data_IF_089344618895
#
_entry.id   IF_089344618895
#
_cell.length_a   1.000
_cell.length_b   1.000
_cell.length_c   1.000
_cell.angle_alpha   90.00
_cell.angle_beta   90.00
_cell.angle_gamma   90.00
#
_symmetry.space_group_name_H-M   'P 1'
#
loop_
_entity.id
_entity.type
_entity.pdbx_description
1 polymer ?
#
# COMPACT_ATOMS: atom_id res chain seq x y z
N UNK A 1 -39.50 16.85 27.99
CA UNK A 1 -39.03 16.67 26.49
C UNK A 1 -38.46 15.26 26.71
N UNK A 2 -38.90 14.40 26.05
CA UNK A 2 -38.09 13.19 25.89
C UNK A 2 -36.98 13.24 25.06
N UNK A 3 -35.78 12.65 25.49
CA UNK A 3 -34.29 12.74 24.75
C UNK A 3 -34.65 11.66 24.07
N UNK A 4 -34.57 11.39 22.75
CA UNK A 4 -34.58 10.44 21.83
C UNK A 4 -33.42 9.72 21.70
N UNK A 5 -33.47 8.50 22.36
CA UNK A 5 -31.89 7.90 22.88
C UNK A 5 -31.75 7.38 21.42
N UNK A 6 -31.25 8.19 20.87
CA UNK A 6 -30.19 7.67 19.57
C UNK A 6 -29.71 6.45 19.76
N UNK A 7 -30.18 5.36 19.21
CA UNK A 7 -29.86 3.99 19.63
C UNK A 7 -28.64 3.68 19.12
N UNK A 8 -27.47 3.38 19.74
CA UNK A 8 -26.09 3.48 19.52
C UNK A 8 -25.68 2.32 18.63
N UNK A 9 -26.58 1.79 17.78
CA UNK A 9 -26.63 0.49 16.82
C UNK A 9 -26.92 0.53 16.26
N UNK A 10 -25.63 0.90 14.99
CA UNK A 10 -26.27 0.68 13.55
C UNK A 10 -25.81 -0.64 12.94
N UNK A 11 -26.89 -1.29 12.31
CA UNK A 11 -27.05 -2.34 11.75
C UNK A 11 -27.05 -1.95 10.50
N UNK A 12 -26.16 -2.49 9.37
CA UNK A 12 -26.63 -2.33 8.23
C UNK A 12 -27.30 -2.74 7.49
N UNK A 13 -28.37 -2.46 6.56
CA UNK A 13 -29.43 -2.63 5.97
C UNK A 13 -29.48 -3.71 4.93
N UNK A 14 -28.08 -3.88 4.29
CA UNK A 14 -27.99 -4.22 2.88
C UNK A 14 -27.79 -5.88 3.26
N UNK A 15 -26.68 -6.07 4.37
CA UNK A 15 -26.03 -7.26 5.04
C UNK A 15 -27.00 -7.98 6.23
N UNK A 16 -27.98 -7.17 6.69
CA UNK A 16 -28.42 -7.13 7.72
C UNK A 16 -27.66 -7.42 9.06
N UNK A 17 -26.95 -6.82 8.99
CA UNK A 17 -25.80 -6.89 10.52
C UNK A 17 -24.51 -8.33 9.60
N UNK A 18 -24.87 -8.78 9.17
CA UNK A 18 -23.86 -10.04 8.97
C UNK A 18 -22.45 -9.64 8.36
N UNK A 19 -22.24 -8.42 7.60
CA UNK A 19 -20.85 -7.76 6.84
C UNK A 19 -20.69 -8.37 5.91
N UNK A 20 -21.15 -9.70 5.59
CA UNK A 20 -21.22 -10.23 4.24
C UNK A 20 -22.24 -10.68 3.03
N UNK A 21 -22.34 -10.66 2.11
CA UNK A 21 -23.62 -10.73 1.35
C UNK A 21 -22.40 -11.86 0.01
N UNK A 22 -23.10 -13.29 0.00
CA UNK A 22 -23.29 -14.75 -0.55
C UNK A 22 -21.66 -14.59 -0.42
N UNK A 23 -21.17 -14.34 0.16
CA UNK A 23 -19.59 -14.81 0.59
C UNK A 23 -18.40 -13.68 0.53
N UNK A 24 -18.80 -12.74 -0.34
CA UNK A 24 -18.08 -11.62 -0.49
C UNK A 24 -18.52 -10.08 1.05
N UNK A 25 -17.17 -9.84 1.11
CA UNK A 25 -17.80 -8.55 1.74
C UNK A 25 -18.75 -7.53 1.37
N UNK A 26 -19.72 -7.30 2.15
CA UNK A 26 -21.11 -6.46 1.98
C UNK A 26 -20.22 -5.13 1.71
N UNK A 27 -20.93 -4.43 0.02
CA UNK A 27 -20.36 -3.63 -0.44
C UNK A 27 -20.48 -1.84 0.27
N UNK A 28 -22.08 -2.15 0.93
CA UNK A 28 -22.14 -0.83 1.72
C UNK A 28 -21.67 -0.65 2.82
N UNK A 29 -21.38 -1.72 3.28
CA UNK A 29 -20.53 -1.67 4.76
C UNK A 29 -19.47 -1.94 4.96
N UNK A 30 -18.67 -2.87 3.89
CA UNK A 30 -17.45 -3.18 3.56
C UNK A 30 -16.98 -3.91 4.57
N UNK A 31 -17.86 -5.30 4.98
CA UNK A 31 -17.50 -6.40 6.17
C UNK A 31 -17.88 -5.78 7.20
N UNK A 32 -18.59 -4.44 7.67
CA UNK A 32 -18.98 -4.16 9.33
C UNK A 32 -19.67 -4.15 9.82
N UNK A 33 -20.89 -4.84 8.43
CA UNK A 33 -22.29 -5.67 9.64
C UNK A 33 -23.08 -4.82 10.69
N UNK A 34 -22.36 -4.97 11.64
CA UNK A 34 -23.15 -4.09 13.21
C UNK A 34 -22.34 -3.48 13.58
N UNK A 35 -22.27 -2.02 13.64
CA UNK A 35 -21.41 -1.31 14.44
C UNK A 35 -21.89 -0.58 15.74
N UNK A 36 -21.41 -0.17 16.74
CA UNK A 36 -21.71 0.33 17.86
C UNK A 36 -21.12 1.43 18.25
N UNK A 37 -21.59 2.68 18.25
CA UNK A 37 -21.08 3.60 18.18
C UNK A 37 -21.56 4.50 19.43
N UNK A 38 -20.55 4.83 20.21
CA UNK A 38 -20.15 5.18 21.52
C UNK A 38 -20.63 6.70 21.25
N UNK A 39 -21.09 7.54 21.70
CA UNK A 39 -20.77 8.77 22.06
C UNK A 39 -20.12 8.96 23.55
N UNK A 40 -18.50 8.79 23.68
CA UNK A 40 -18.10 9.28 24.90
C UNK A 40 -18.22 10.08 25.42
N UNK A 41 -19.34 10.18 26.60
CA UNK A 41 -19.42 11.23 27.71
C UNK A 41 -18.34 11.67 28.43
N UNK A 42 -18.09 13.48 27.62
CA UNK A 42 -16.59 13.69 27.85
C UNK A 42 -15.24 14.08 27.00
N UNK A 43 -15.83 12.90 25.81
CA UNK A 43 -14.87 13.15 24.59
C UNK A 43 -15.76 13.77 23.58
N UNK A 44 -14.76 14.51 22.93
CA UNK A 44 -15.44 15.47 21.87
C UNK A 44 -15.68 14.08 20.42
N UNK A 45 -14.95 12.94 20.46
CA UNK A 45 -14.75 12.01 19.43
C UNK A 45 -15.98 10.90 19.85
N UNK A 46 -16.09 10.49 18.53
CA UNK A 46 -17.53 9.42 18.90
C UNK A 46 -16.46 7.96 18.25
N UNK A 47 -16.41 6.95 19.51
CA UNK A 47 -16.19 5.63 19.43
C UNK A 47 -16.78 4.83 18.95
N UNK A 48 -16.20 3.68 17.86
CA UNK A 48 -16.73 2.70 16.94
C UNK A 48 -16.51 1.81 17.68
N UNK A 49 -17.74 0.62 17.91
CA UNK A 49 -17.33 -0.87 18.18
C UNK A 49 -17.81 -1.94 17.03
N UNK A 50 -16.88 -2.88 16.63
CA UNK A 50 -17.19 -3.48 16.31
C UNK A 50 -16.77 -5.40 16.50
N UNK A 51 -17.48 -6.17 16.51
CA UNK A 51 -17.35 -7.69 17.10
C UNK A 51 -16.54 -7.62 18.13
N UNK A 52 -16.42 -6.58 19.22
CA UNK A 52 -15.33 -6.50 20.19
C UNK A 52 -14.05 -6.15 19.88
N UNK A 53 -13.38 -5.64 19.30
CA UNK A 53 -12.60 -4.37 18.53
C UNK A 53 -12.54 -3.20 18.55
N UNK A 54 -12.05 -2.64 19.58
CA UNK A 54 -12.15 -0.76 19.05
C UNK A 54 -11.54 -0.66 18.19
N UNK A 55 -11.76 0.25 17.41
CA UNK A 55 -11.61 1.15 16.25
C UNK A 55 -11.58 2.52 16.74
N UNK A 56 -10.02 2.85 17.16
CA UNK A 56 -10.04 4.02 17.04
C UNK A 56 -9.64 5.46 16.00
N UNK A 57 -10.30 6.03 15.62
CA UNK A 57 -9.62 6.56 14.39
C UNK A 57 -8.46 6.89 14.22
N UNK A 58 -7.41 6.98 15.06
CA UNK A 58 -6.10 6.43 14.84
C UNK A 58 -5.76 5.44 14.19
N UNK A 59 -6.07 4.28 14.45
CA UNK A 59 -5.84 2.96 13.71
C UNK A 59 -5.97 2.81 12.61
N UNK A 60 -7.25 3.73 12.37
CA UNK A 60 -7.28 3.67 10.53
C UNK A 60 -6.94 4.32 10.16
N UNK A 61 -6.35 5.66 10.64
CA UNK A 61 -5.34 6.72 10.11
C UNK A 61 -4.41 6.39 9.49
N UNK A 62 -3.41 5.35 10.87
CA UNK A 62 -2.23 4.67 10.56
C UNK A 62 -2.58 3.28 9.44
N UNK A 63 -3.21 2.85 9.77
CA UNK A 63 -3.60 1.75 8.35
C UNK A 63 -3.40 2.76 6.91
N UNK A 64 -3.87 3.44 6.62
CA UNK A 64 -4.41 4.21 5.46
C UNK A 64 -2.95 5.12 5.33
N UNK A 65 -1.81 5.35 6.38
CA UNK A 65 -0.95 5.68 5.91
C UNK A 65 -0.04 4.25 5.31
N UNK A 66 0.07 3.57 6.30
CA UNK A 66 1.08 2.67 6.19
C UNK A 66 0.84 2.00 4.71
N UNK A 67 -0.21 1.83 4.19
CA UNK A 67 -0.35 1.54 2.59
C UNK A 67 -0.36 2.44 1.71
N UNK A 68 -0.29 3.63 1.98
CA UNK A 68 0.36 4.84 1.37
C UNK A 68 1.79 4.96 0.82
N UNK A 69 2.12 4.71 2.00
CA UNK A 69 3.82 4.72 2.15
C UNK A 69 4.45 3.51 1.61
N UNK A 70 3.75 2.52 1.75
CA UNK A 70 4.04 1.39 1.04
C UNK A 70 3.90 1.31 -0.94
N UNK A 71 2.78 1.80 -1.47
CA UNK A 71 2.49 2.35 -2.62
C UNK A 71 3.16 3.43 -2.99
N UNK A 72 3.93 4.43 -2.16
CA UNK A 72 4.44 5.51 -2.51
C UNK A 72 6.26 4.84 -2.71
N UNK A 73 6.81 4.07 -1.61
CA UNK A 73 7.63 3.41 -2.03
C UNK A 73 7.79 2.16 -2.94
N UNK A 74 7.14 1.70 -3.30
CA UNK A 74 6.66 0.68 -4.90
C UNK A 74 7.23 1.51 -5.99
N UNK A 75 6.00 3.04 -6.22
CA UNK A 75 6.61 3.41 -7.27
C UNK A 75 7.87 3.89 -7.45
N UNK A 76 8.57 4.70 -6.27
CA UNK A 76 9.65 4.92 -6.32
C UNK A 76 10.89 4.70 -6.63
N UNK A 77 10.99 3.09 -6.29
CA UNK A 77 11.47 1.80 -6.62
C UNK A 77 11.35 1.68 -7.97
N UNK A 78 9.97 1.57 -8.36
CA UNK A 78 10.06 1.38 -9.78
C UNK A 78 10.62 2.11 -10.70
N UNK A 79 10.43 3.26 -10.65
CA UNK A 79 11.11 4.66 -11.65
C UNK A 79 12.44 4.35 -11.47
N UNK A 80 13.03 3.92 -9.95
CA UNK A 80 14.43 3.52 -10.37
C UNK A 80 14.90 2.35 -11.00
N UNK A 81 14.11 1.41 -11.08
CA UNK A 81 14.43 -0.20 -11.67
C UNK A 81 14.32 0.48 -13.31
N UNK A 82 13.58 1.52 -13.64
CA UNK A 82 13.68 2.12 -15.23
C UNK A 82 14.21 2.63 -15.63
N UNK A 83 15.15 3.70 -14.51
CA UNK A 83 15.88 5.04 -14.80
C UNK A 83 17.77 3.81 -15.11
N UNK A 84 17.82 2.87 -14.24
CA UNK A 84 18.41 2.17 -14.58
C UNK A 84 18.76 0.96 -15.55
N UNK A 85 17.51 0.67 -16.16
CA UNK A 85 17.11 0.21 -17.24
C UNK A 85 17.44 0.78 -18.82
N UNK A 86 17.22 2.27 -18.75
CA UNK A 86 17.63 3.15 -19.26
C UNK A 86 19.02 3.63 -19.78
N UNK A 87 19.84 3.44 -18.51
CA UNK A 87 21.00 4.05 -18.48
C UNK A 87 21.91 2.24 -18.89
N UNK A 88 21.65 1.43 -19.00
CA UNK A 88 22.16 0.34 -19.14
C UNK A 88 21.81 0.31 -21.12
N UNK A 89 20.63 0.66 -21.01
CA UNK A 89 20.36 0.63 -23.08
C UNK A 89 21.47 1.56 -23.60
N UNK A 90 22.09 2.58 -22.96
CA UNK A 90 22.90 3.77 -23.46
C UNK A 90 24.46 2.88 -23.24
N UNK A 91 24.51 2.49 -22.00
CA UNK A 91 26.08 1.85 -21.99
C UNK A 91 26.16 0.76 -23.02
N UNK A 92 24.92 -0.35 -23.30
CA UNK A 92 25.31 -0.95 -24.61
C UNK A 92 25.49 -0.73 -25.84
N UNK A 93 24.88 0.78 -26.39
CA UNK A 93 24.82 1.63 -27.03
C UNK A 93 26.27 1.99 -27.11
N UNK A 94 27.13 2.89 -26.42
CA UNK A 94 28.15 3.24 -26.12
C UNK A 94 29.30 2.05 -26.33
N UNK A 95 29.42 0.65 -25.89
CA UNK A 95 30.05 0.24 -25.97
C UNK A 95 29.96 -0.98 -27.36
N UNK A 96 29.02 -0.52 -27.98
CA UNK A 96 28.77 -1.33 -29.20
C UNK A 96 29.34 0.21 -30.23
N UNK A 97 29.00 1.10 -30.06
CA UNK A 97 29.78 2.20 -31.23
C UNK A 97 31.35 2.09 -30.95
N UNK A 98 31.38 1.31 -29.78
CA UNK A 98 33.49 1.43 -29.57
C UNK A 98 34.09 0.34 -29.67
N UNK A 99 33.03 -0.62 -30.84
CA UNK A 99 33.38 -1.89 -30.95
C UNK A 99 33.92 -3.04 -30.03
N UNK A 100 33.56 -3.03 -28.73
CA UNK A 100 33.67 -3.56 -27.88
C UNK A 100 32.93 -4.85 -27.73
N UNK A 101 33.29 -5.80 -27.24
CA UNK A 101 32.30 -7.25 -26.86
C UNK A 101 31.58 -6.84 -25.73
N UNK A 102 30.38 -7.20 -25.58
CA UNK A 102 29.78 -7.53 -24.41
C UNK A 102 30.41 -7.98 -23.14
N UNK A 103 31.24 -9.35 -23.59
CA UNK A 103 32.00 -9.63 -22.13
C UNK A 103 32.71 -8.97 -21.46
N UNK A 104 33.45 -7.36 -22.00
CA UNK A 104 34.60 -6.85 -21.64
C UNK A 104 33.49 -5.84 -20.66
N UNK A 105 31.90 -5.44 -20.57
CA UNK A 105 31.68 -4.82 -19.91
C UNK A 105 31.63 -5.26 -18.35
N UNK A 106 31.79 -6.31 -18.09
CA UNK A 106 32.17 -6.40 -16.80
C UNK A 106 33.86 -6.01 -16.41
N UNK A 107 34.64 -5.89 -17.14
CA UNK A 107 35.86 -5.13 -16.61
C UNK A 107 36.05 -4.38 -16.91
N UNK A 108 35.14 -3.37 -18.01
CA UNK A 108 34.77 -1.99 -18.02
C UNK A 108 34.42 -0.92 -16.66
N UNK A 109 35.40 -0.60 -16.04
CA UNK A 109 35.15 0.41 -14.91
C UNK A 109 33.68 1.73 -15.50
N UNK A 110 32.37 1.73 -15.92
CA UNK A 110 31.70 2.69 -15.93
C UNK A 110 30.52 3.28 -14.66
N UNK A 111 30.81 4.01 -14.68
CA UNK A 111 29.57 4.52 -13.61
C UNK A 111 28.28 4.46 -14.37
N UNK A 112 27.43 4.10 -15.39
CA UNK A 112 26.44 3.41 -15.50
C UNK A 112 25.88 1.98 -15.22
N UNK A 113 27.52 1.23 -15.46
CA UNK A 113 27.44 -0.22 -15.38
C UNK A 113 26.73 -0.17 -13.75
N UNK A 114 27.82 0.65 -13.17
CA UNK A 114 27.11 0.46 -11.64
C UNK A 114 25.75 0.95 -11.35
N UNK A 115 25.65 2.09 -11.37
CA UNK A 115 23.69 2.40 -11.73
C UNK A 115 23.21 1.50 -11.63
N UNK A 116 23.17 0.82 -13.41
CA UNK A 116 22.52 -0.10 -13.03
C UNK A 116 22.83 -1.71 -12.69
N UNK A 117 23.93 -1.98 -12.04
CA UNK A 117 23.48 -3.03 -10.76
C UNK A 117 22.94 -2.83 -9.39
N UNK A 118 22.63 -1.30 -8.91
CA UNK A 118 22.32 -1.19 -8.24
C UNK A 118 20.97 -0.74 -8.75
N UNK A 119 20.17 -0.64 -9.18
CA UNK A 119 18.88 -0.80 -9.45
C UNK A 119 18.41 -2.29 -9.69
N UNK A 120 18.92 -3.01 -10.62
CA UNK A 120 19.07 -4.71 -10.17
C UNK A 120 18.52 -5.36 -8.70
N UNK A 121 19.77 -5.00 -8.19
CA UNK A 121 19.34 -5.52 -6.90
C UNK A 121 18.09 -4.98 -6.11
N UNK A 122 17.83 -3.15 -6.48
CA UNK A 122 16.81 -3.06 -5.67
C UNK A 122 15.67 -3.55 -6.29
N UNK A 123 15.30 -3.74 -7.35
CA UNK A 123 14.17 -4.52 -8.32
C UNK A 123 14.43 -5.99 -7.57
N UNK A 124 15.22 -6.61 -7.31
CA UNK A 124 15.38 -8.40 -6.77
C UNK A 124 14.60 -7.97 -5.46
N UNK A 125 15.22 -6.67 -4.44
CA UNK A 125 14.39 -6.48 -3.15
C UNK A 125 12.96 -6.08 -3.23
N UNK A 126 12.19 -5.45 -4.49
CA UNK A 126 11.19 -5.38 -4.28
C UNK A 126 9.93 -7.00 -4.70
N UNK A 127 10.70 -7.71 -5.76
CA UNK A 127 10.40 -9.07 -5.79
C UNK A 127 9.58 -9.43 -4.69
N UNK A 128 10.95 -9.81 -4.04
CA UNK A 128 10.98 -10.45 -2.71
C UNK A 128 10.20 -9.77 -1.57
N UNK A 129 9.81 -8.61 -1.57
CA UNK A 129 9.02 -8.27 -0.45
C UNK A 129 7.47 -7.66 -0.97
N UNK A 130 7.24 -7.33 -2.36
CA UNK A 130 6.09 -7.85 -2.92
C UNK A 130 5.26 -9.29 -2.56
N UNK A 131 6.22 -10.45 -2.82
CA UNK A 131 5.49 -11.93 -2.62
C UNK A 131 5.78 -12.22 -0.82
#
# INVERSE_FOLDING_TARGET
>A
MIKKEANPIYVCPECAGLGNINGADCKQCAGLGVVLVLEAVGLKEKELYYWGRKLSYFKILEKRRERRIRVLLNALLFIFGLIGFLLLIKALYDLKSAGIGLADMINIKNEYTAVWWLSLLVDMYLIYRIN
#
